data_IF_019377974512
#
_entry.id   IF_019377974512
#
_cell.length_a   1.000
_cell.length_b   1.000
_cell.length_c   1.000
_cell.angle_alpha   90.00
_cell.angle_beta   90.00
_cell.angle_gamma   90.00
#
_symmetry.space_group_name_H-M   'P 1'
#
loop_
_entity.id
_entity.type
_entity.pdbx_description
1 polymer ?
#
# COMPACT_ATOMS: atom_id res chain seq x y z
N UNK A 1 -64.71 -17.10 -4.18
CA UNK A 1 -65.77 -16.39 -3.20
C UNK A 1 -65.22 -15.09 -2.74
N UNK A 2 -65.77 -14.15 -2.76
CA UNK A 2 -65.04 -12.61 -2.19
C UNK A 2 -66.19 -11.81 -1.73
N UNK A 3 -65.84 -11.60 -0.20
CA UNK A 3 -66.62 -10.98 0.56
C UNK A 3 -66.09 -10.28 1.48
N UNK A 4 -65.17 -9.05 1.57
CA UNK A 4 -65.06 -7.93 2.36
C UNK A 4 -64.42 -6.63 2.02
N UNK A 5 -64.79 -6.28 0.64
CA UNK A 5 -64.38 -4.97 0.52
C UNK A 5 -65.50 -3.98 1.93
N UNK A 6 -65.45 -3.88 2.57
CA UNK A 6 -66.28 -2.73 3.87
C UNK A 6 -64.73 -2.64 4.81
N UNK A 7 -64.76 -1.06 4.99
CA UNK A 7 -63.80 -0.57 6.04
C UNK A 7 -62.58 -0.04 5.94
N UNK A 8 -62.76 0.62 4.56
CA UNK A 8 -61.94 1.51 4.05
C UNK A 8 -61.96 2.79 4.04
N UNK A 9 -62.50 3.53 5.10
CA UNK A 9 -63.05 5.03 5.37
C UNK A 9 -63.51 5.30 6.89
N UNK A 10 -62.35 5.51 7.32
CA UNK A 10 -62.17 6.34 8.49
C UNK A 10 -60.85 6.19 9.61
N UNK A 11 -59.85 6.87 9.05
CA UNK A 11 -58.52 7.56 9.86
C UNK A 11 -57.90 7.86 8.98
N UNK A 12 -58.54 9.03 7.83
CA UNK A 12 -57.30 9.59 7.51
C UNK A 12 -57.94 11.07 8.22
N UNK A 13 -57.29 11.23 9.61
CA UNK A 13 -56.94 12.52 10.14
C UNK A 13 -56.57 12.18 11.74
N UNK A 14 -54.81 12.12 11.57
CA UNK A 14 -53.87 11.95 12.78
C UNK A 14 -52.69 11.51 11.87
N UNK A 15 -51.74 12.18 11.47
CA UNK A 15 -50.50 11.57 11.35
C UNK A 15 -49.57 11.27 12.24
N UNK A 16 -49.66 9.30 12.07
CA UNK A 16 -47.83 8.65 11.97
C UNK A 16 -47.78 8.11 11.47
N UNK A 17 -46.82 8.15 10.20
CA UNK A 17 -46.79 6.94 9.10
C UNK A 17 -45.81 6.54 9.60
N UNK A 18 -46.45 4.76 10.74
CA UNK A 18 -45.36 4.25 11.20
C UNK A 18 -44.51 3.64 9.96
N UNK A 19 -42.94 3.73 10.23
CA UNK A 19 -42.00 3.26 9.40
C UNK A 19 -42.11 1.62 9.17
N UNK A 20 -42.30 0.88 10.05
CA UNK A 20 -42.28 -0.41 10.55
C UNK A 20 -42.84 -1.32 9.15
N UNK A 21 -43.98 -0.59 8.61
CA UNK A 21 -44.53 -1.66 7.67
C UNK A 21 -44.07 -1.57 6.22
N UNK A 22 -43.06 -1.06 6.04
CA UNK A 22 -42.74 -0.99 4.70
C UNK A 22 -41.32 -1.87 4.79
N UNK A 23 -41.02 -2.86 5.75
CA UNK A 23 -39.70 -3.66 5.59
C UNK A 23 -39.96 -5.21 5.43
N UNK A 24 -41.54 -5.74 5.09
CA UNK A 24 -41.54 -7.01 4.53
C UNK A 24 -41.41 -7.74 3.32
N UNK A 25 -41.57 -6.72 2.63
CA UNK A 25 -41.51 -6.97 1.01
C UNK A 25 -40.43 -6.95 0.25
N UNK A 26 -39.08 -6.57 0.60
CA UNK A 26 -37.97 -6.30 -0.54
C UNK A 26 -36.84 -7.61 0.30
N UNK A 27 -37.10 -8.80 -0.80
CA UNK A 27 -36.01 -9.60 -0.59
C UNK A 27 -34.40 -9.30 -1.80
N UNK A 28 -33.95 -8.23 -1.31
CA UNK A 28 -32.53 -7.77 -0.88
C UNK A 28 -32.05 -8.02 0.26
N UNK A 29 -31.29 -8.89 -0.50
CA UNK A 29 -29.87 -9.57 0.42
C UNK A 29 -29.24 -8.46 1.02
N UNK A 30 -29.10 -8.22 2.38
CA UNK A 30 -27.65 -7.39 2.94
C UNK A 30 -26.40 -7.92 2.65
N UNK A 31 -25.92 -7.25 1.83
CA UNK A 31 -24.45 -8.12 1.76
C UNK A 31 -24.08 -7.58 2.87
N UNK A 32 -23.90 -8.13 4.51
CA UNK A 32 -23.14 -7.68 5.60
C UNK A 32 -23.78 -6.87 6.23
N UNK A 33 -23.81 -6.96 7.70
CA UNK A 33 -23.95 -6.21 8.70
C UNK A 33 -23.10 -6.42 9.96
N UNK A 34 -22.63 -5.86 10.90
CA UNK A 34 -21.19 -4.79 10.29
C UNK A 34 -20.45 -5.76 11.80
N UNK A 35 -19.10 -5.73 11.52
CA UNK A 35 -18.27 -5.60 12.16
C UNK A 35 -17.90 -3.88 12.19
N UNK A 36 -17.58 -3.38 13.91
CA UNK A 36 -17.46 -2.09 14.25
C UNK A 36 -19.25 -1.12 13.90
N UNK A 37 -19.73 -0.62 14.81
CA UNK A 37 -20.77 -0.09 15.63
C UNK A 37 -19.86 1.53 15.57
N UNK A 38 -19.00 2.16 14.65
CA UNK A 38 -18.16 3.28 14.53
C UNK A 38 -17.65 3.95 13.37
N UNK A 39 -18.64 3.48 12.34
CA UNK A 39 -18.53 4.40 11.04
C UNK A 39 -19.53 5.13 10.61
N UNK A 40 -19.86 5.65 10.95
CA UNK A 40 -21.13 7.23 10.77
C UNK A 40 -20.18 7.51 9.85
N UNK A 41 -21.39 7.74 8.59
CA UNK A 41 -20.58 8.41 7.20
C UNK A 41 -20.45 9.74 8.36
N UNK A 42 -19.23 10.87 8.26
CA UNK A 42 -18.97 11.86 8.13
C UNK A 42 -18.71 13.02 7.72
N UNK A 43 -19.22 14.04 7.37
CA UNK A 43 -18.83 14.94 6.21
C UNK A 43 -18.53 16.11 6.65
N UNK A 44 -17.02 15.91 7.71
CA UNK A 44 -15.85 16.35 7.97
C UNK A 44 -14.80 15.38 7.40
N UNK A 45 -13.74 15.91 6.98
CA UNK A 45 -12.45 15.28 6.47
C UNK A 45 -11.19 15.15 7.64
N UNK A 46 -12.12 14.04 8.67
CA UNK A 46 -11.15 13.39 9.90
C UNK A 46 -9.81 13.11 8.86
N UNK A 47 -8.68 13.63 9.30
CA UNK A 47 -7.47 13.07 8.19
C UNK A 47 -7.06 11.67 9.06
N UNK A 48 -7.99 11.11 9.10
CA UNK A 48 -7.57 9.59 10.03
C UNK A 48 -7.70 8.52 8.72
N UNK A 49 -8.07 9.19 7.19
CA UNK A 49 -7.88 8.41 6.25
C UNK A 49 -6.77 8.24 6.11
N UNK A 50 -6.20 6.97 6.13
CA UNK A 50 -4.57 7.30 6.30
C UNK A 50 -4.56 6.46 4.71
N UNK A 51 -4.32 7.20 3.45
CA UNK A 51 -4.45 7.00 2.44
C UNK A 51 -3.58 5.52 3.01
N UNK A 52 -3.67 4.33 1.98
CA UNK A 52 -3.21 3.11 1.94
C UNK A 52 -3.06 2.25 3.33
N UNK A 53 -3.82 1.30 3.65
CA UNK A 53 -3.18 0.38 4.98
C UNK A 53 -1.84 -0.01 4.72
N UNK A 54 -0.49 0.95 5.10
CA UNK A 54 0.78 -0.26 5.69
C UNK A 54 0.31 -1.30 5.92
N UNK A 55 1.15 -2.58 5.60
CA UNK A 55 1.16 -4.34 5.90
C UNK A 55 2.28 -3.82 7.12
N UNK A 56 1.38 -3.55 8.26
CA UNK A 56 2.33 -3.37 9.67
C UNK A 56 3.32 -4.81 9.94
N UNK A 57 3.00 -5.92 9.05
CA UNK A 57 3.66 -6.98 9.23
C UNK A 57 3.88 -7.49 8.19
N UNK A 58 5.12 -8.10 7.96
CA UNK A 58 6.09 -8.61 6.19
C UNK A 58 5.22 -10.02 6.65
N UNK A 59 5.37 -11.07 6.01
CA UNK A 59 4.97 -12.85 6.16
C UNK A 59 4.85 -13.06 4.50
N UNK A 60 6.51 -14.17 4.82
CA UNK A 60 6.18 -14.62 3.20
C UNK A 60 5.37 -15.68 3.34
N UNK A 61 4.99 -15.46 1.88
CA UNK A 61 3.78 -16.39 1.20
C UNK A 61 4.34 -18.16 0.40
N UNK A 62 5.93 -17.93 0.60
CA UNK A 62 6.32 -19.61 -0.11
C UNK A 62 7.88 -19.93 0.80
N UNK A 63 8.31 -21.55 0.53
CA UNK A 63 9.27 -21.35 0.99
C UNK A 63 10.69 -20.81 0.61
N UNK A 64 10.46 -20.34 -0.89
CA UNK A 64 12.02 -19.86 -1.16
C UNK A 64 11.88 -18.18 -0.38
N UNK A 65 10.53 -17.80 0.24
CA UNK A 65 10.54 -16.50 0.66
C UNK A 65 10.97 -16.31 2.13
N UNK A 66 10.73 -17.49 2.73
CA UNK A 66 11.31 -18.21 4.04
C UNK A 66 12.44 -18.24 4.33
N UNK A 67 13.26 -19.05 3.25
CA UNK A 67 14.58 -19.26 3.01
C UNK A 67 15.30 -17.86 2.38
N UNK A 68 14.82 -16.97 1.88
CA UNK A 68 15.39 -15.71 1.60
C UNK A 68 15.53 -14.40 2.76
N UNK A 69 14.25 -14.86 3.80
CA UNK A 69 14.14 -14.07 4.81
C UNK A 69 15.43 -14.03 6.11
N UNK A 70 15.27 -15.60 6.43
CA UNK A 70 16.43 -16.20 7.01
C UNK A 70 17.43 -15.82 6.78
N UNK A 71 17.47 -16.06 5.33
CA UNK A 71 19.23 -16.02 4.35
C UNK A 71 19.70 -14.62 4.94
N UNK A 72 18.97 -13.27 4.86
CA UNK A 72 18.95 -11.95 5.33
C UNK A 72 19.51 -11.85 6.72
N UNK A 73 18.74 -12.53 7.51
CA UNK A 73 18.85 -12.13 9.13
C UNK A 73 20.33 -13.17 9.47
N UNK A 74 20.80 -13.81 8.70
CA UNK A 74 21.83 -14.59 9.23
C UNK A 74 23.11 -14.67 8.16
N UNK A 75 23.20 -13.98 7.04
CA UNK A 75 24.12 -13.67 5.86
C UNK A 75 24.74 -12.32 6.17
N UNK A 76 25.43 -12.02 5.60
CA UNK A 76 26.53 -10.69 5.16
C UNK A 76 25.86 -10.22 3.82
N UNK A 77 26.13 -11.50 2.85
CA UNK A 77 25.42 -11.18 1.45
C UNK A 77 24.80 -12.45 0.87
N UNK A 78 23.45 -11.89 0.88
CA UNK A 78 22.39 -12.61 -0.31
C UNK A 78 22.43 -12.55 -1.50
N UNK A 79 22.44 -13.33 -2.19
CA UNK A 79 22.33 -13.36 -4.00
C UNK A 79 20.43 -14.00 -3.71
N UNK A 80 19.87 -13.36 -3.82
CA UNK A 80 18.17 -13.85 -4.53
C UNK A 80 18.14 -14.01 -6.18
N UNK A 81 18.19 -15.21 -6.44
CA UNK A 81 17.67 -15.67 -8.06
C UNK A 81 16.23 -16.23 -8.07
N UNK A 82 15.59 -15.53 -8.92
CA UNK A 82 14.39 -16.51 -9.41
C UNK A 82 13.26 -15.54 -10.03
N UNK A 83 12.55 -16.04 -11.02
CA UNK A 83 11.78 -15.18 -11.82
C UNK A 83 11.29 -13.88 -11.48
N UNK A 84 10.88 -12.98 -12.40
CA UNK A 84 9.69 -11.93 -12.22
C UNK A 84 9.09 -11.97 -11.04
N UNK A 85 8.28 -11.34 -9.99
CA UNK A 85 6.84 -11.80 -8.96
C UNK A 85 7.35 -12.28 -7.95
N UNK A 86 8.12 -12.89 -7.71
CA UNK A 86 8.54 -13.92 -6.67
C UNK A 86 8.92 -13.23 -5.06
N UNK A 87 8.85 -11.98 -4.96
CA UNK A 87 9.32 -10.48 -3.96
C UNK A 87 10.47 -10.07 -3.77
N UNK A 88 11.46 -10.97 -4.06
CA UNK A 88 12.81 -10.58 -4.17
C UNK A 88 13.52 -9.51 -3.79
N UNK A 89 13.46 -8.12 -4.82
CA UNK A 89 13.21 -6.59 -4.72
C UNK A 89 12.42 -6.21 -3.30
N UNK A 90 11.16 -6.60 -3.23
CA UNK A 90 10.34 -5.87 -1.86
C UNK A 90 10.54 -6.64 -1.15
N UNK A 91 10.92 -7.90 -0.69
CA UNK A 91 11.04 -8.67 0.42
C UNK A 91 12.65 -8.31 1.36
N UNK A 92 13.90 -7.92 0.13
CA UNK A 92 14.79 -7.08 0.48
C UNK A 92 14.85 -5.42 0.80
N UNK A 93 13.99 -4.78 0.51
CA UNK A 93 13.83 -3.91 0.63
C UNK A 93 13.13 -3.62 2.44
N UNK A 94 11.82 -4.11 2.44
CA UNK A 94 11.55 -4.45 3.72
C UNK A 94 12.03 -4.92 4.60
N UNK A 95 12.89 -6.08 4.76
CA UNK A 95 13.42 -6.17 5.69
C UNK A 95 15.23 -5.39 6.15
N UNK A 96 15.76 -4.22 5.08
CA UNK A 96 16.26 -2.80 4.88
C UNK A 96 15.73 -2.24 6.13
N UNK A 97 14.44 -2.03 5.51
CA UNK A 97 13.85 -0.51 6.58
C UNK A 97 13.33 -1.10 8.05
N UNK A 98 13.12 -2.35 7.77
CA UNK A 98 12.85 -2.88 9.54
C UNK A 98 14.21 -2.95 10.11
N UNK A 99 15.17 -3.12 9.70
CA UNK A 99 16.69 -3.23 9.89
C UNK A 99 16.75 -1.83 10.41
N UNK A 100 16.61 -0.99 9.37
CA UNK A 100 16.85 0.67 9.80
C UNK A 100 15.67 1.37 11.35
N UNK A 101 14.69 1.15 11.08
CA UNK A 101 13.78 1.39 12.06
C UNK A 101 14.42 0.56 13.49
N UNK A 102 14.84 -0.62 13.67
CA UNK A 102 14.91 -1.32 14.42
C UNK A 102 16.36 -0.55 14.92
N UNK A 103 17.33 0.12 14.24
CA UNK A 103 18.66 1.01 14.57
C UNK A 103 19.69 -0.18 14.34
N UNK A 104 19.48 -1.43 13.70
CA UNK A 104 20.57 -2.62 13.15
C UNK A 104 21.49 -2.11 12.44
N UNK A 105 21.12 -1.24 11.13
CA UNK A 105 21.59 -0.25 10.29
C UNK A 105 21.64 1.13 10.27
N UNK A 106 22.62 1.88 10.05
CA UNK A 106 22.78 3.38 9.77
C UNK A 106 22.06 3.90 8.73
N UNK A 107 22.04 3.17 7.30
CA UNK A 107 22.18 3.77 6.27
C UNK A 107 21.20 2.58 4.97
N UNK A 108 19.98 2.47 4.20
CA UNK A 108 20.19 1.93 3.24
C UNK A 108 20.64 2.42 1.91
N UNK A 109 21.40 1.86 1.36
CA UNK A 109 21.57 2.50 -0.11
C UNK A 109 21.09 1.22 -1.07
N UNK A 110 20.38 1.68 -1.91
CA UNK A 110 19.41 1.22 -3.16
C UNK A 110 20.27 1.24 -4.40
N UNK A 111 20.53 0.31 -5.26
CA UNK A 111 21.19 1.00 -6.28
C UNK A 111 20.43 -0.16 -7.72
N UNK A 112 20.17 0.21 -8.87
CA UNK A 112 19.48 -0.34 -9.75
C UNK A 112 20.80 -0.05 -11.02
N UNK A 113 21.43 -1.16 -11.39
CA UNK A 113 22.27 -0.97 -12.45
C UNK A 113 21.80 -0.01 -13.52
N UNK A 114 22.35 0.95 -13.84
CA UNK A 114 21.94 1.92 -14.71
C UNK A 114 22.03 0.97 -16.21
N UNK A 115 20.70 1.17 -17.07
CA UNK A 115 20.72 0.66 -18.53
C UNK A 115 22.02 1.34 -19.15
N UNK A 116 23.01 0.23 -19.43
CA UNK A 116 23.66 0.45 -20.60
C UNK A 116 23.10 -0.55 -21.70
N UNK A 117 21.91 0.49 -22.00
CA UNK A 117 22.05 0.46 -23.91
C UNK A 117 22.37 1.25 -24.07
N UNK A 118 23.49 1.33 -25.36
CA UNK A 118 24.40 2.50 -26.03
C UNK A 118 23.38 3.28 -27.05
N UNK A 119 21.83 3.03 -26.31
CA UNK A 119 21.39 4.24 -27.41
C UNK A 119 21.00 5.17 -25.64
N UNK A 120 21.51 6.88 -26.17
CA UNK A 120 20.82 8.04 -25.46
C UNK A 120 19.38 7.77 -24.63
N UNK A 121 19.39 7.79 -23.04
CA UNK A 121 18.36 7.15 -22.73
C UNK A 121 17.41 8.67 -23.62
N UNK A 122 16.22 8.15 -23.21
CA UNK A 122 15.67 8.34 -25.21
C UNK A 122 15.00 10.08 -24.79
N UNK A 123 14.34 10.63 -25.38
CA UNK A 123 14.06 11.90 -25.69
C UNK A 123 12.99 12.47 -24.51
N UNK A 124 12.62 11.84 -23.72
CA UNK A 124 12.23 12.13 -22.52
C UNK A 124 12.31 13.26 -21.93
N UNK A 125 11.37 14.85 -22.20
CA UNK A 125 12.00 15.77 -22.08
C UNK A 125 11.91 16.50 -20.25
N UNK A 126 12.99 17.07 -19.97
CA UNK A 126 13.44 17.34 -18.58
C UNK A 126 14.53 17.06 -18.28
N UNK A 127 15.24 17.02 -16.89
CA UNK A 127 16.40 16.84 -16.33
C UNK A 127 16.66 15.35 -16.19
N UNK A 128 18.08 15.25 -16.20
CA UNK A 128 18.38 14.03 -16.05
C UNK A 128 18.09 13.03 -15.18
N UNK A 129 17.33 13.88 -13.57
CA UNK A 129 16.41 13.36 -12.52
C UNK A 129 15.12 12.92 -13.01
N UNK A 130 14.72 13.48 -13.91
CA UNK A 130 13.46 12.95 -14.56
C UNK A 130 12.99 11.97 -15.45
N UNK A 131 14.13 11.83 -16.07
CA UNK A 131 14.71 10.69 -16.72
C UNK A 131 14.80 9.58 -16.57
N UNK A 132 15.92 9.90 -15.29
CA UNK A 132 15.82 8.43 -14.46
C UNK A 132 14.88 7.99 -13.29
N UNK A 133 13.51 9.16 -13.08
CA UNK A 133 12.63 8.92 -12.32
C UNK A 133 11.59 7.23 -12.46
N UNK A 134 11.26 7.18 -13.88
CA UNK A 134 10.82 6.22 -14.19
C UNK A 134 11.28 4.75 -13.29
N UNK A 135 12.81 4.79 -13.71
CA UNK A 135 13.20 3.65 -13.30
C UNK A 135 13.44 2.95 -11.88
N UNK A 136 13.70 4.29 -11.26
CA UNK A 136 13.88 4.82 -9.67
C UNK A 136 12.18 4.53 -8.84
N UNK A 137 11.24 4.38 -10.20
CA UNK A 137 9.70 4.15 -9.58
C UNK A 137 9.82 3.41 -8.64
N UNK A 138 9.97 1.93 -8.89
CA UNK A 138 9.49 0.03 -8.06
C UNK A 138 10.21 0.68 -6.57
N UNK A 139 11.71 1.00 -6.71
CA UNK A 139 12.16 1.20 -5.56
C UNK A 139 11.15 2.41 -4.63
N UNK A 140 11.03 3.04 -5.05
CA UNK A 140 10.15 4.37 -4.20
C UNK A 140 8.76 3.75 -3.73
N UNK A 141 8.16 3.00 -4.80
CA UNK A 141 7.29 2.24 -4.43
C UNK A 141 6.82 0.95 -3.06
N UNK A 142 8.20 0.38 -3.35
CA UNK A 142 8.49 -0.74 -2.19
C UNK A 142 8.92 -0.17 -0.70
N UNK A 143 9.20 1.15 -0.98
CA UNK A 143 9.89 2.22 0.23
C UNK A 143 8.58 2.46 0.91
N UNK A 144 7.76 3.01 -0.23
CA UNK A 144 6.33 3.49 0.59
C UNK A 144 5.50 2.90 1.07
N UNK A 145 5.49 1.33 0.64
CA UNK A 145 4.54 0.28 1.58
C UNK A 145 5.04 0.20 2.82
N UNK A 146 6.35 0.37 3.21
CA UNK A 146 6.90 0.39 4.44
C UNK A 146 6.86 1.76 5.16
N UNK A 147 6.72 2.71 4.80
CA UNK A 147 7.06 4.29 4.97
C UNK A 147 6.36 5.39 4.29
N UNK A 148 5.65 6.00 5.46
CA UNK A 148 4.96 7.19 4.52
C UNK A 148 6.24 7.64 3.61
N UNK A 149 5.03 8.29 2.55
CA UNK A 149 6.23 9.08 1.51
C UNK A 149 6.30 10.26 1.75
N UNK A 150 6.20 11.12 3.26
CA UNK A 150 6.73 12.10 3.99
C UNK A 150 8.12 11.36 4.58
N UNK A 151 7.97 9.97 5.47
CA UNK A 151 9.10 9.70 5.66
C UNK A 151 10.13 9.27 4.98
N UNK A 152 9.59 8.91 4.11
CA UNK A 152 10.57 7.79 2.93
C UNK A 152 11.82 9.79 2.55
N UNK A 153 10.81 10.26 2.29
CA UNK A 153 11.54 11.77 1.62
C UNK A 153 12.42 12.42 2.80
N UNK A 154 11.83 12.28 4.51
CA UNK A 154 12.49 13.10 5.61
C UNK A 154 13.99 12.01 5.64
N UNK A 155 13.97 10.85 5.57
CA UNK A 155 14.75 10.06 5.26
C UNK A 155 15.86 9.91 4.24
N UNK A 156 15.83 10.18 2.72
CA UNK A 156 16.78 10.40 2.37
C UNK A 156 17.19 12.20 2.24
N UNK A 157 16.64 12.94 2.35
CA UNK A 157 16.90 14.55 2.61
C UNK A 157 18.00 14.16 4.28
N UNK A 158 17.82 13.30 4.90
CA UNK A 158 18.95 12.88 6.28
C UNK A 158 20.08 12.00 5.48
N UNK A 159 19.80 11.73 4.51
CA UNK A 159 21.04 10.67 3.83
C UNK A 159 21.22 9.16 4.32
N UNK A 160 19.66 9.13 4.91
CA UNK A 160 19.21 7.30 5.98
C UNK A 160 19.26 6.71 4.42
N UNK A 161 18.33 7.35 3.64
CA UNK A 161 17.91 6.22 2.83
C UNK A 161 18.70 7.00 1.60
N UNK A 162 19.30 5.93 0.54
CA UNK A 162 20.15 6.68 -0.70
C UNK A 162 19.87 6.13 -1.90
N UNK A 163 19.05 6.54 -2.72
CA UNK A 163 18.62 5.83 -3.94
C UNK A 163 20.12 6.10 -5.62
N UNK A 164 20.66 5.13 -5.80
CA UNK A 164 21.53 5.85 -6.59
C UNK A 164 21.76 4.92 -7.74
N UNK A 165 21.82 5.19 -9.30
CA UNK A 165 22.59 4.05 -10.25
C UNK A 165 24.21 3.72 -9.92
N UNK A 166 24.09 2.27 -10.19
CA UNK A 166 25.05 1.66 -9.58
C UNK A 166 26.93 2.42 -10.58
N UNK A 167 26.72 3.44 -11.90
CA UNK A 167 27.27 4.06 -12.09
C UNK A 167 27.58 5.43 -11.22
N UNK A 168 26.70 5.97 -10.54
CA UNK A 168 27.37 7.18 -9.64
C UNK A 168 27.94 6.63 -8.09
N UNK A 169 28.31 5.04 -7.87
CA UNK A 169 28.58 4.76 -7.17
C UNK A 169 30.48 4.50 -7.48
N UNK A 170 30.48 4.82 -8.15
CA UNK A 170 32.13 4.81 -8.16
C UNK A 170 32.77 6.27 -8.53
N UNK A 171 33.83 6.16 -7.15
CA UNK A 171 34.41 7.53 -6.62
C UNK A 171 33.94 8.18 -5.18
N UNK A 172 32.88 7.59 -4.35
CA UNK A 172 32.53 8.15 -3.41
C UNK A 172 32.62 7.57 -2.19
N UNK A 173 34.11 6.75 -2.12
CA UNK A 173 34.55 6.73 -1.17
C UNK A 173 35.74 7.74 -0.62
#
# INVERSE_FOLDING_TARGET
MTKRAATKRQTREHGILDSRDFMEESKVRRLHAPHNERSGWSPSPSNDDREQGYLKTLKPKSEGQIEMMEAIDTHNLVMALGPAGTGKTYLAVAKAVEALEAGKVGRIVLSRPAVEAGESIGFLPGDMEDKLAPYLRPLYDALSDRLSMKRVKALMAEGLIEIAPIGYMRGRT
#
